data_IF_806288408630
#
_entry.id   IF_806288408630
#
_cell.length_a   1.000
_cell.length_b   1.000
_cell.length_c   1.000
_cell.angle_alpha   90.00
_cell.angle_beta   90.00
_cell.angle_gamma   90.00
#
_symmetry.space_group_name_H-M   'P 1'
#
loop_
_entity.id
_entity.type
_entity.pdbx_description
1 polymer ?
#
# COMPACT_ATOMS: atom_id res chain seq x y z
N UNK A 1 53.31 39.63 -73.48
CA UNK A 1 53.40 37.85 -73.93
C UNK A 1 53.80 37.52 -72.75
N UNK A 2 52.43 36.69 -72.32
CA UNK A 2 52.63 35.39 -73.13
C UNK A 2 54.14 34.44 -72.92
N UNK A 3 54.22 33.28 -72.51
CA UNK A 3 53.24 31.94 -71.11
C UNK A 3 54.32 31.72 -70.44
N UNK A 4 53.91 30.95 -69.40
CA UNK A 4 53.55 29.70 -69.32
C UNK A 4 52.15 29.35 -68.02
N UNK A 5 51.51 28.58 -68.18
CA UNK A 5 50.86 27.92 -67.56
C UNK A 5 51.34 26.55 -67.37
N UNK A 6 50.64 25.79 -66.65
CA UNK A 6 51.05 24.83 -65.99
C UNK A 6 51.92 23.98 -65.09
N UNK A 7 52.17 24.20 -63.48
CA UNK A 7 52.48 23.40 -62.65
C UNK A 7 51.82 23.27 -61.59
N UNK A 8 50.64 24.47 -61.31
CA UNK A 8 50.02 24.19 -59.64
C UNK A 8 49.15 22.96 -59.79
N UNK A 9 48.22 22.39 -60.14
CA UNK A 9 47.36 21.70 -60.21
C UNK A 9 47.57 20.16 -59.90
N UNK A 10 49.17 19.70 -60.23
CA UNK A 10 49.20 18.22 -60.25
C UNK A 10 49.33 17.93 -58.44
N UNK A 11 50.19 18.36 -58.02
CA UNK A 11 50.29 18.49 -56.48
C UNK A 11 49.65 18.45 -55.20
N UNK A 12 48.94 19.24 -55.45
CA UNK A 12 47.24 19.06 -54.21
C UNK A 12 46.30 18.15 -54.42
N UNK A 13 46.18 17.58 -55.78
CA UNK A 13 45.38 16.14 -55.95
C UNK A 13 46.30 14.87 -54.92
N UNK A 14 47.21 15.21 -55.56
CA UNK A 14 47.84 13.66 -54.72
C UNK A 14 47.87 13.67 -53.16
N UNK A 15 48.59 15.09 -52.84
CA UNK A 15 48.18 14.86 -51.46
C UNK A 15 46.42 14.84 -50.95
N UNK A 16 46.05 14.79 -51.28
CA UNK A 16 44.10 14.52 -50.64
C UNK A 16 43.94 13.30 -51.13
N UNK A 17 44.75 12.74 -52.11
CA UNK A 17 44.13 11.28 -52.44
C UNK A 17 45.02 10.04 -51.39
N UNK A 18 46.36 10.46 -51.27
CA UNK A 18 46.79 9.86 -50.39
C UNK A 18 46.10 9.84 -48.89
N UNK A 19 45.98 11.32 -48.82
CA UNK A 19 45.50 11.76 -47.09
C UNK A 19 43.60 10.86 -46.79
N UNK A 20 43.42 10.45 -47.95
CA UNK A 20 41.64 9.46 -48.55
C UNK A 20 42.35 7.77 -47.98
N UNK A 21 43.52 7.38 -48.93
CA UNK A 21 43.84 5.86 -49.18
C UNK A 21 44.18 5.60 -47.69
N UNK A 22 44.93 6.51 -46.99
CA UNK A 22 45.06 6.08 -45.46
C UNK A 22 44.32 6.38 -44.53
N UNK A 23 43.19 7.19 -44.46
CA UNK A 23 41.96 7.15 -43.35
C UNK A 23 40.66 5.92 -43.81
N UNK A 24 41.16 5.56 -45.12
CA UNK A 24 40.20 4.15 -45.92
C UNK A 24 41.04 3.17 -44.97
N UNK A 25 42.32 2.56 -44.61
CA UNK A 25 42.99 1.64 -44.48
C UNK A 25 43.00 1.95 -43.01
N UNK A 26 42.54 2.27 -42.62
CA UNK A 26 42.55 2.24 -40.86
C UNK A 26 40.98 2.06 -40.55
N UNK A 27 40.29 2.26 -40.90
CA UNK A 27 38.65 1.91 -40.79
C UNK A 27 38.59 0.52 -41.23
N UNK A 28 39.15 -0.13 -41.83
CA UNK A 28 39.23 -1.58 -42.73
C UNK A 28 40.34 -2.36 -41.41
N UNK A 29 41.18 -2.16 -40.66
CA UNK A 29 42.15 -2.93 -39.80
C UNK A 29 40.98 -4.03 -38.78
N UNK A 30 41.15 -5.26 -38.60
CA UNK A 30 40.38 -6.30 -37.96
C UNK A 30 40.52 -5.55 -36.56
N UNK A 31 42.01 -5.13 -36.27
CA UNK A 31 42.12 -4.69 -34.72
C UNK A 31 40.91 -3.25 -34.42
N UNK A 32 40.59 -2.20 -35.16
CA UNK A 32 40.00 -0.99 -34.96
C UNK A 32 38.25 -1.37 -34.96
N UNK A 33 38.09 -2.31 -36.13
CA UNK A 33 36.77 -3.09 -35.61
C UNK A 33 36.25 -3.95 -34.46
N UNK A 34 37.63 -4.43 -34.25
CA UNK A 34 37.16 -5.73 -32.45
C UNK A 34 37.48 -4.16 -31.92
N UNK A 35 37.74 -2.87 -31.84
CA UNK A 35 37.53 -2.72 -30.52
C UNK A 35 36.31 -1.74 -30.35
N UNK A 36 35.83 -1.35 -31.73
CA UNK A 36 34.55 -0.36 -31.76
C UNK A 36 33.55 -1.97 -31.54
N UNK A 37 33.82 -2.95 -31.65
CA UNK A 37 33.00 -4.17 -31.62
C UNK A 37 32.91 -4.21 -30.06
N UNK A 38 34.04 -4.19 -28.86
CA UNK A 38 34.08 -4.74 -27.51
C UNK A 38 33.36 -3.22 -27.15
N UNK A 39 33.93 -1.69 -27.84
CA UNK A 39 33.53 -0.98 -26.77
C UNK A 39 31.89 -0.63 -27.24
N UNK A 40 30.80 -1.25 -28.07
CA UNK A 40 29.82 -1.39 -28.79
C UNK A 40 28.72 -2.05 -27.71
N UNK A 41 29.54 -3.35 -27.90
CA UNK A 41 29.23 -4.40 -26.52
C UNK A 41 29.04 -3.85 -25.15
N UNK A 42 30.25 -2.99 -24.84
CA UNK A 42 30.13 -2.48 -23.37
C UNK A 42 29.21 -1.30 -23.09
N UNK A 43 29.23 -0.75 -23.99
CA UNK A 43 27.84 0.26 -23.83
C UNK A 43 26.64 -0.27 -24.01
N UNK A 44 26.47 -1.27 -24.76
CA UNK A 44 25.14 -1.92 -24.98
C UNK A 44 24.60 -2.76 -23.37
N UNK A 45 25.88 -3.97 -22.87
CA UNK A 45 25.68 -4.32 -21.65
C UNK A 45 25.34 -3.31 -20.36
N UNK A 46 26.16 -2.00 -20.48
CA UNK A 46 25.88 -0.91 -19.63
C UNK A 46 24.17 -0.49 -19.57
N UNK A 47 23.77 -0.25 -21.05
CA UNK A 47 22.28 0.09 -21.13
C UNK A 47 21.46 -0.83 -21.08
N UNK A 48 21.60 -2.01 -21.16
CA UNK A 48 20.53 -3.19 -20.48
C UNK A 48 20.98 -3.05 -19.46
N UNK A 49 22.00 -2.88 -18.25
CA UNK A 49 21.88 -3.10 -17.09
C UNK A 49 21.19 -1.85 -16.62
N UNK A 50 21.49 -0.71 -16.98
CA UNK A 50 20.62 0.91 -16.55
C UNK A 50 18.71 0.35 -16.93
N UNK A 51 18.40 0.09 -18.23
CA UNK A 51 16.94 -0.40 -18.32
C UNK A 51 16.78 -1.77 -17.47
N UNK A 52 17.66 -2.74 -17.02
CA UNK A 52 17.18 -3.61 -16.14
C UNK A 52 16.72 -2.77 -14.67
N UNK A 53 17.41 -2.13 -14.62
CA UNK A 53 17.64 -1.11 -12.78
C UNK A 53 16.05 -0.47 -12.97
N UNK A 54 15.78 -0.06 -14.20
CA UNK A 54 14.41 1.21 -14.23
C UNK A 54 13.19 0.26 -14.51
N UNK A 55 13.23 -1.04 -14.94
CA UNK A 55 12.16 -1.97 -14.57
C UNK A 55 11.88 -3.02 -13.70
N UNK A 56 12.25 -2.35 -12.61
CA UNK A 56 12.12 -3.52 -11.55
C UNK A 56 11.55 -2.49 -10.05
N UNK A 57 11.05 -1.92 -10.47
CA UNK A 57 10.03 -0.60 -9.74
C UNK A 57 8.33 -1.49 -10.04
N UNK A 58 8.06 -2.38 -9.70
CA UNK A 58 6.49 -2.36 -9.66
C UNK A 58 6.11 -2.19 -8.16
N UNK A 59 6.20 -0.71 -8.32
CA UNK A 59 5.83 -0.52 -6.57
C UNK A 59 4.42 -0.65 -6.44
N UNK A 60 4.26 -1.63 -5.21
CA UNK A 60 2.63 -1.89 -5.18
C UNK A 60 2.48 -0.40 -4.08
N UNK A 61 1.76 0.26 -4.73
CA UNK A 61 1.58 1.60 -4.53
C UNK A 61 0.93 1.38 -3.29
N UNK A 62 1.34 1.87 -1.78
CA UNK A 62 0.49 2.82 -0.95
C UNK A 62 0.03 3.90 -1.01
N UNK A 63 -0.91 3.84 0.17
CA UNK A 63 -1.65 5.60 0.15
C UNK A 63 -0.22 6.59 0.13
N UNK A 64 -0.57 7.42 -0.66
CA UNK A 64 0.93 8.28 -1.16
C UNK A 64 -0.13 9.86 -0.69
N UNK A 65 -0.91 10.04 -0.45
CA UNK A 65 -1.82 11.33 -0.54
C UNK A 65 -2.67 12.00 0.49
N UNK A 66 -2.83 10.71 1.78
CA UNK A 66 -4.06 10.93 2.62
C UNK A 66 -3.30 10.87 3.46
N UNK A 67 -2.77 11.89 4.51
CA UNK A 67 -2.19 12.45 5.81
C UNK A 67 -3.31 11.92 7.07
N UNK A 68 -4.29 12.40 6.37
CA UNK A 68 -4.75 13.02 7.75
C UNK A 68 -6.19 11.73 8.21
N UNK A 69 -6.33 11.33 9.45
CA UNK A 69 -7.05 10.12 9.61
C UNK A 69 -8.64 10.38 9.62
N UNK A 70 -8.85 12.00 9.88
CA UNK A 70 -10.11 12.41 9.90
C UNK A 70 -10.45 12.94 8.48
N UNK A 71 -9.62 13.31 7.64
CA UNK A 71 -10.39 13.04 6.00
C UNK A 71 -10.55 12.36 5.44
N UNK A 72 -9.76 10.37 5.68
CA UNK A 72 -9.28 9.92 5.21
C UNK A 72 -11.18 8.59 5.64
N UNK A 73 -11.91 9.26 7.03
CA UNK A 73 -12.88 9.07 7.38
C UNK A 73 -14.07 9.65 6.93
N UNK A 74 -13.83 10.83 6.23
CA UNK A 74 -15.01 11.65 6.13
C UNK A 74 -15.33 11.42 4.50
N UNK A 75 -14.21 10.78 3.50
CA UNK A 75 -14.36 10.59 2.41
C UNK A 75 -14.58 9.37 2.16
N UNK A 76 -14.22 8.16 2.98
CA UNK A 76 -14.99 6.82 3.23
C UNK A 76 -16.39 6.67 3.74
N UNK A 77 -16.74 8.04 4.35
CA UNK A 77 -18.67 7.96 4.80
C UNK A 77 -18.79 8.48 3.54
N UNK A 78 -18.14 9.65 3.06
CA UNK A 78 -18.82 10.63 1.80
C UNK A 78 -19.00 9.98 0.53
N UNK A 79 -17.73 9.63 -0.11
CA UNK A 79 -17.74 8.97 -1.43
C UNK A 79 -17.59 7.81 -1.58
N UNK A 80 -17.21 6.43 -0.38
CA UNK A 80 -17.34 4.81 -0.89
C UNK A 80 -18.76 4.28 0.10
N UNK A 81 -18.81 4.95 0.99
CA UNK A 81 -19.92 4.03 1.69
C UNK A 81 -21.67 4.96 1.49
N UNK A 82 -21.65 6.03 0.93
CA UNK A 82 -22.64 6.58 0.80
C UNK A 82 -23.92 5.88 0.38
N UNK A 83 -23.80 4.85 -0.37
CA UNK A 83 -24.98 4.14 -0.69
C UNK A 83 -24.85 2.52 -0.07
N UNK A 84 -23.91 2.42 0.74
CA UNK A 84 -23.41 1.12 1.39
C UNK A 84 -23.45 1.06 2.86
N UNK A 85 -24.22 1.12 3.61
CA UNK A 85 -23.59 1.66 5.12
C UNK A 85 -23.84 0.51 6.10
N UNK A 86 -23.22 -0.44 5.63
CA UNK A 86 -23.07 -1.06 6.70
C UNK A 86 -22.26 -1.92 7.26
N UNK A 87 -22.27 -2.34 8.40
CA UNK A 87 -20.70 -2.35 9.13
C UNK A 87 -20.01 -3.79 8.85
N UNK A 88 -18.89 -3.87 9.00
CA UNK A 88 -18.19 -4.91 8.71
C UNK A 88 -18.46 -6.20 9.14
N UNK A 89 -18.20 -6.31 11.34
CA UNK A 89 -18.33 -7.27 11.74
C UNK A 89 -19.95 -7.59 11.95
N UNK A 90 -20.90 -6.96 12.16
CA UNK A 90 -22.58 -7.24 12.44
C UNK A 90 -23.08 -7.00 11.30
N UNK A 91 -23.09 -6.55 10.29
CA UNK A 91 -23.99 -6.40 9.29
C UNK A 91 -25.01 -5.24 9.23
N UNK A 92 -24.70 -4.69 10.47
CA UNK A 92 -26.04 -3.59 11.00
C UNK A 92 -25.96 -2.32 9.92
N UNK A 93 -27.07 -1.42 10.01
CA UNK A 93 -27.04 -0.83 9.07
C UNK A 93 -26.61 0.96 9.94
N UNK A 94 -26.33 2.02 9.31
CA UNK A 94 -26.12 3.66 9.74
C UNK A 94 -26.81 4.19 8.86
N UNK A 95 -26.89 5.41 9.36
CA UNK A 95 -27.66 6.91 8.99
C UNK A 95 -26.15 7.75 9.03
N UNK A 96 -26.36 8.83 8.07
CA UNK A 96 -26.06 9.61 7.61
C UNK A 96 -25.20 10.48 9.08
N UNK A 97 -26.18 10.56 10.29
CA UNK A 97 -25.36 11.09 11.46
C UNK A 97 -25.19 10.08 12.03
N UNK A 98 -24.46 8.61 11.76
CA UNK A 98 -23.49 7.77 12.01
C UNK A 98 -24.32 6.72 13.03
N UNK A 99 -25.66 6.75 13.50
CA UNK A 99 -26.65 6.44 14.36
C UNK A 99 -26.56 4.91 13.53
N UNK A 100 -26.30 3.96 14.41
CA UNK A 100 -26.76 2.38 14.63
C UNK A 100 -27.72 1.93 14.29
N UNK A 101 -28.46 0.88 13.59
CA UNK A 101 -29.26 0.30 13.59
C UNK A 101 -29.08 -1.19 13.84
N UNK A 102 -28.78 -1.74 14.64
CA UNK A 102 -28.39 -2.99 15.20
C UNK A 102 -29.29 -3.98 14.58
N UNK A 103 -28.81 -4.94 14.57
CA UNK A 103 -29.28 -6.53 13.72
C UNK A 103 -30.34 -6.84 15.21
N UNK A 104 -31.24 -7.43 14.77
CA UNK A 104 -32.27 -7.86 15.83
C UNK A 104 -31.05 -8.92 17.10
N UNK A 105 -30.98 -9.07 18.18
CA UNK A 105 -30.68 -10.07 19.05
C UNK A 105 -29.20 -9.50 19.33
N UNK A 106 -28.67 -8.09 18.42
CA UNK A 106 -27.61 -7.50 18.90
C UNK A 106 -27.59 -7.10 20.74
N UNK A 107 -26.67 -7.61 21.30
CA UNK A 107 -26.42 -7.15 22.76
C UNK A 107 -24.97 -7.11 23.39
N UNK A 108 -24.33 -5.94 23.67
CA UNK A 108 -23.47 -5.69 24.28
C UNK A 108 -23.62 -4.95 25.87
N UNK A 109 -22.59 -5.99 26.63
CA UNK A 109 -23.08 -5.02 27.96
C UNK A 109 -21.67 -4.21 28.25
N UNK A 110 -20.23 -4.27 27.59
CA UNK A 110 -19.78 -3.36 27.53
C UNK A 110 -19.45 -2.49 26.54
N UNK A 111 -19.10 -0.83 26.82
CA UNK A 111 -18.77 -0.31 25.60
C UNK A 111 -20.43 0.65 25.28
N UNK A 112 -21.45 0.47 26.50
CA UNK A 112 -22.84 0.39 25.48
C UNK A 112 -23.45 1.64 24.54
N UNK A 113 -22.62 2.93 25.51
CA UNK A 113 -22.83 3.90 25.04
C UNK A 113 -22.42 3.79 23.48
N UNK A 114 -20.97 3.72 23.06
CA UNK A 114 -20.65 3.34 21.70
C UNK A 114 -21.02 2.52 20.66
N UNK A 115 -21.68 1.55 21.17
CA UNK A 115 -22.86 0.65 20.33
C UNK A 115 -23.98 2.10 19.46
N UNK A 116 -24.34 2.81 20.00
CA UNK A 116 -25.27 3.88 19.21
C UNK A 116 -24.30 4.29 17.80
N UNK A 117 -23.44 4.22 17.96
CA UNK A 117 -22.41 4.87 16.84
C UNK A 117 -21.55 4.36 16.10
N UNK A 118 -21.66 4.73 14.54
CA UNK A 118 -20.63 3.60 13.85
C UNK A 118 -19.08 4.62 14.43
N UNK A 119 -17.74 3.55 14.40
CA UNK A 119 -16.92 4.19 14.37
C UNK A 119 -16.33 3.24 13.25
N UNK A 120 -14.89 3.76 12.59
CA UNK A 120 -14.10 3.47 11.56
C UNK A 120 -12.54 2.62 12.05
N UNK A 121 -12.95 1.01 11.90
CA UNK A 121 -12.23 0.06 12.74
C UNK A 121 -10.82 -0.25 11.41
N UNK A 122 -10.01 -0.12 12.35
CA UNK A 122 -8.38 -0.39 11.55
C UNK A 122 -8.17 -2.26 10.83
N UNK A 123 -8.94 -2.41 10.42
CA UNK A 123 -8.54 -3.93 10.45
C UNK A 123 -7.43 -4.92 10.69
N UNK A 124 -6.21 -4.10 10.03
CA UNK A 124 -4.91 -4.21 10.54
C UNK A 124 -4.80 -2.97 12.09
N UNK A 125 -4.84 -3.54 12.71
CA UNK A 125 -4.71 -2.52 14.10
C UNK A 125 -3.66 -1.38 13.84
N UNK A 126 -3.87 -0.03 14.08
CA UNK A 126 -2.51 0.56 14.01
C UNK A 126 -1.47 0.83 15.20
N UNK A 127 -1.85 -0.33 15.97
CA UNK A 127 -0.47 -0.29 17.16
C UNK A 127 0.29 -1.38 16.10
N UNK A 128 -0.24 -2.35 15.72
CA UNK A 128 0.35 -4.04 14.98
C UNK A 128 1.42 -3.05 14.13
N UNK A 129 0.94 -2.13 13.81
CA UNK A 129 2.00 -1.49 12.22
C UNK A 129 2.57 -0.33 12.95
N UNK A 130 2.34 0.59 14.22
CA UNK A 130 2.98 1.73 14.68
C UNK A 130 3.48 1.35 15.37
N UNK A 131 4.05 0.28 16.62
CA UNK A 131 4.81 -0.38 17.05
C UNK A 131 6.23 -0.38 16.01
N UNK A 132 6.27 -0.10 14.98
CA UNK A 132 7.66 -0.27 14.44
C UNK A 132 8.07 1.12 13.76
N UNK A 133 7.52 2.14 14.28
CA UNK A 133 8.26 3.57 14.22
C UNK A 133 8.67 3.92 15.71
N UNK A 134 9.53 4.76 15.70
CA UNK A 134 10.42 5.01 16.34
C UNK A 134 9.59 5.96 17.48
N UNK A 135 9.03 6.77 16.78
CA UNK A 135 8.20 7.71 17.47
C UNK A 135 7.01 6.97 18.26
N UNK A 136 6.52 6.04 17.47
CA UNK A 136 5.91 5.18 18.37
C UNK A 136 6.66 4.31 20.44
N UNK A 137 7.47 3.87 19.95
CA UNK A 137 8.18 3.36 20.68
C UNK A 137 9.22 3.82 21.87
N UNK A 138 9.53 4.59 21.32
CA UNK A 138 10.39 5.58 21.73
C UNK A 138 10.78 7.43 21.97
N UNK A 139 9.63 7.78 21.45
CA UNK A 139 9.42 8.94 21.22
C UNK A 139 10.26 9.99 20.07
N UNK A 140 9.77 11.05 20.12
CA UNK A 140 10.60 11.92 19.10
C UNK A 140 11.18 13.45 19.89
N UNK A 141 11.65 14.15 19.55
CA UNK A 141 11.97 15.40 20.02
C UNK A 141 11.03 16.16 19.46
N UNK A 142 10.04 16.30 18.87
CA UNK A 142 8.56 17.21 18.91
C UNK A 142 7.67 16.37 19.52
N UNK A 143 7.66 15.64 20.10
CA UNK A 143 6.80 14.99 21.36
C UNK A 143 7.10 14.82 22.55
N UNK A 144 6.68 16.70 22.65
CA UNK A 144 6.93 17.15 23.85
C UNK A 144 5.55 18.31 24.65
N UNK A 145 4.62 17.79 25.53
CA UNK A 145 3.92 18.39 25.72
C UNK A 145 4.01 19.99 26.08
N UNK A 146 2.77 21.17 26.41
CA UNK A 146 3.16 22.46 26.65
C UNK A 146 3.86 22.39 28.49
N UNK A 147 4.22 21.14 29.02
CA UNK A 147 4.77 20.99 30.45
C UNK A 147 6.29 20.42 30.14
N UNK A 148 6.82 20.62 29.11
CA UNK A 148 8.03 20.28 28.54
C UNK A 148 8.32 18.57 28.62
N UNK A 149 7.27 17.60 29.39
CA UNK A 149 7.08 16.21 29.20
C UNK A 149 7.00 15.58 27.92
N UNK A 150 8.01 14.89 27.70
CA UNK A 150 8.04 13.97 25.95
C UNK A 150 6.71 12.91 26.64
N UNK A 151 6.12 12.67 25.16
CA UNK A 151 5.69 11.17 25.04
C UNK A 151 5.59 10.66 23.47
N UNK A 152 5.17 9.33 23.70
CA UNK A 152 5.39 8.60 22.87
C UNK A 152 4.16 7.80 22.30
N UNK A 153 3.71 6.89 21.39
CA UNK A 153 2.94 5.53 20.85
C UNK A 153 2.51 6.51 19.68
N UNK A 154 0.83 5.95 19.80
CA UNK A 154 0.28 6.78 18.19
C UNK A 154 0.00 8.55 17.93
N UNK A 155 -0.10 8.82 19.36
CA UNK A 155 0.10 10.82 18.94
C UNK A 155 1.17 11.19 19.02
N UNK A 156 2.14 10.32 19.42
CA UNK A 156 3.60 11.09 18.64
C UNK A 156 3.66 10.45 17.25
N UNK A 157 3.87 9.13 17.01
CA UNK A 157 3.53 8.48 15.36
C UNK A 157 2.95 9.53 14.81
N UNK A 158 1.98 9.56 15.45
CA UNK A 158 0.85 10.96 14.05
C UNK A 158 1.44 12.12 14.29
N UNK A 159 2.25 13.02 15.06
CA UNK A 159 2.76 14.21 15.04
C UNK A 159 4.37 14.24 14.23
N UNK A 160 4.77 13.32 14.50
CA UNK A 160 6.58 13.17 13.76
C UNK A 160 6.43 12.57 12.77
N UNK A 161 5.28 11.25 12.30
CA UNK A 161 6.18 10.39 11.66
C UNK A 161 4.61 10.95 9.67
N UNK A 162 5.41 11.24 8.55
CA UNK A 162 4.62 11.15 7.94
C UNK A 162 4.19 9.92 6.87
N UNK A 163 5.03 8.96 6.76
CA UNK A 163 4.90 7.57 6.75
C UNK A 163 3.53 6.65 7.44
N UNK A 164 4.07 6.91 9.14
CA UNK A 164 2.39 6.56 9.90
C UNK A 164 1.25 7.19 9.43
N UNK A 165 1.52 8.42 9.39
CA UNK A 165 0.14 8.83 8.97
C UNK A 165 -0.52 8.66 7.68
N UNK A 166 0.47 8.50 6.34
CA UNK A 166 -0.22 7.45 5.11
C UNK A 166 -0.49 6.24 5.58
N UNK A 167 0.00 5.59 6.36
CA UNK A 167 -0.37 3.84 6.84
C UNK A 167 -1.65 4.27 7.90
N UNK A 168 -2.50 5.11 8.68
CA UNK A 168 -3.28 4.88 9.14
C UNK A 168 -4.16 5.09 8.74
N UNK A 169 -3.83 6.19 7.59
CA UNK A 169 -5.03 6.81 7.11
C UNK A 169 -5.52 5.79 5.26
N UNK A 170 -4.61 5.08 5.25
CA UNK A 170 -5.32 4.18 4.34
C UNK A 170 -6.78 3.49 4.09
N UNK A 171 -7.60 3.79 3.08
CA UNK A 171 -8.95 3.83 3.14
C UNK A 171 -9.40 2.53 2.97
N UNK A 172 -8.24 1.34 2.53
CA UNK A 172 -8.06 0.03 1.60
C UNK A 172 -8.41 -0.65 3.55
N UNK A 173 -7.38 -0.35 4.24
CA UNK A 173 -8.01 -0.76 5.99
C UNK A 173 -9.07 -0.26 6.91
N UNK A 174 -9.52 0.33 6.38
CA UNK A 174 -10.88 1.16 7.11
C UNK A 174 -12.05 0.89 6.60
N UNK A 175 -12.91 -0.14 7.75
CA UNK A 175 -13.68 0.22 7.75
C UNK A 175 -15.48 0.68 8.56
N UNK A 176 -16.19 0.21 8.91
CA UNK A 176 -17.24 0.92 9.73
C UNK A 176 -17.64 -0.34 10.44
N UNK A 177 -17.74 -0.19 11.96
CA UNK A 177 -17.84 -1.24 12.58
C UNK A 177 -19.16 -0.24 13.97
N UNK A 178 -19.72 -1.31 14.51
CA UNK A 178 -20.33 -1.15 15.71
C UNK A 178 -19.04 -0.34 16.99
N UNK A 179 -19.34 0.81 17.43
CA UNK A 179 -18.23 1.21 18.60
C UNK A 179 -17.86 0.32 19.37
N UNK A 180 -19.01 -0.37 19.77
CA UNK A 180 -18.79 -1.42 21.13
C UNK A 180 -17.64 -2.69 20.67
N UNK A 181 -18.00 -3.48 19.25
CA UNK A 181 -17.68 -4.25 19.31
C UNK A 181 -15.99 -3.90 18.30
N UNK A 182 -16.14 -2.44 18.23
CA UNK A 182 -14.60 -1.99 17.81
C UNK A 182 -14.07 -2.00 19.07
N UNK A 183 -14.30 -1.72 19.94
CA UNK A 183 -13.45 -0.98 21.21
C UNK A 183 -13.47 -2.83 22.10
N UNK A 184 -14.26 -3.63 21.80
CA UNK A 184 -13.75 -4.36 22.36
C UNK A 184 -12.79 -6.03 21.69
N UNK A 185 -12.85 -5.45 20.44
CA UNK A 185 -11.71 -6.27 19.36
C UNK A 185 -10.50 -5.48 19.63
N UNK A 186 -10.58 -4.23 20.04
CA UNK A 186 -8.68 -3.62 20.24
C UNK A 186 -7.76 -3.82 19.76
N UNK A 187 -6.73 -4.08 19.79
CA UNK A 187 -5.63 -4.61 18.88
C UNK A 187 -5.03 -5.71 18.92
N UNK A 188 -6.50 -7.19 19.23
CA UNK A 188 -6.13 -8.19 18.76
C UNK A 188 -6.28 -8.84 17.63
N UNK A 189 -5.28 -10.15 17.71
CA UNK A 189 -5.33 -10.50 16.42
C UNK A 189 -6.33 -11.52 16.00
N UNK A 190 -6.64 -11.69 15.16
CA UNK A 190 -7.67 -12.51 14.55
C UNK A 190 -7.10 -13.95 14.42
N UNK A 191 -8.26 -14.93 14.56
CA UNK A 191 -8.34 -16.56 14.83
C UNK A 191 -9.55 -16.90 15.22
N UNK A 192 -9.32 -18.42 14.87
CA UNK A 192 -10.45 -19.17 14.96
C UNK A 192 -10.33 -19.39 16.40
N UNK A 193 -11.36 -19.28 17.53
CA UNK A 193 -11.74 -19.69 18.79
C UNK A 193 -12.52 -20.88 19.36
N UNK A 194 -12.17 -21.71 20.04
CA UNK A 194 -12.56 -22.77 20.10
C UNK A 194 -14.34 -22.94 20.63
N UNK A 195 -15.29 -22.85 20.42
CA UNK A 195 -16.44 -23.59 21.01
C UNK A 195 -16.99 -22.19 21.67
N UNK A 196 -16.65 -20.95 21.38
CA UNK A 196 -16.78 -19.69 22.54
C UNK A 196 -18.29 -19.12 21.73
N UNK A 197 -19.26 -18.64 22.97
CA UNK A 197 -20.46 -18.10 23.01
C UNK A 197 -19.86 -17.00 21.85
N UNK A 198 -20.89 -16.21 21.37
CA UNK A 198 -20.95 -15.12 20.96
C UNK A 198 -21.08 -13.61 21.70
N UNK A 199 -20.36 -13.22 21.94
CA UNK A 199 -20.36 -11.48 22.76
C UNK A 199 -20.73 -11.00 22.95
N UNK A 200 -21.60 -10.65 21.43
CA UNK A 200 -22.86 -9.72 20.92
C UNK A 200 -23.67 -10.01 20.69
N UNK A 201 -24.45 -10.98 21.15
CA UNK A 201 -25.81 -11.78 21.09
C UNK A 201 -26.28 -12.40 19.47
N UNK A 202 -26.59 -11.61 18.37
CA UNK A 202 -26.73 -11.91 17.25
C UNK A 202 -25.53 -12.30 16.47
N UNK A 203 -24.64 -10.90 16.57
CA UNK A 203 -22.96 -10.82 15.91
C UNK A 203 -22.58 -11.70 16.83
N UNK A 204 -21.60 -12.44 16.05
CA UNK A 204 -21.18 -13.41 15.86
C UNK A 204 -19.83 -12.90 16.33
N UNK A 205 -19.16 -12.33 16.61
CA UNK A 205 -17.71 -11.55 17.17
C UNK A 205 -17.77 -12.58 18.68
N UNK A 206 -16.13 -13.17 18.70
CA UNK A 206 -15.69 -13.52 20.04
C UNK A 206 -14.60 -13.23 19.94
N UNK A 207 -14.22 -13.32 21.49
CA UNK A 207 -13.08 -12.21 22.08
C UNK A 207 -13.01 -13.00 23.20
N UNK A 208 -11.76 -13.99 22.93
CA UNK A 208 -11.00 -14.78 23.77
C UNK A 208 -9.78 -14.26 24.15
N UNK A 209 -8.80 -14.17 25.33
CA UNK A 209 -7.86 -14.00 25.87
C UNK A 209 -7.07 -13.42 24.85
N UNK A 210 -7.73 -12.08 24.32
CA UNK A 210 -6.94 -10.93 23.84
C UNK A 210 -6.79 -11.56 22.28
N UNK A 211 -7.63 -12.19 21.70
CA UNK A 211 -7.94 -12.23 20.39
C UNK A 211 -9.24 -12.38 19.97
N UNK A 212 -9.24 -12.14 18.81
CA UNK A 212 -11.32 -12.21 18.31
C UNK A 212 -10.72 -13.14 17.11
N UNK A 213 -12.11 -13.78 17.30
CA UNK A 213 -12.97 -14.52 16.18
C UNK A 213 -13.92 -13.72 15.59
N UNK A 214 -13.68 -13.14 14.29
CA UNK A 214 -14.79 -11.98 13.73
C UNK A 214 -15.67 -13.67 12.40
N UNK A 215 -17.23 -13.14 12.54
CA UNK A 215 -18.33 -13.72 11.44
C UNK A 215 -17.75 -13.61 10.46
N UNK A 216 -18.32 -14.48 9.72
CA UNK A 216 -17.87 -15.71 8.54
C UNK A 216 -17.66 -14.45 7.14
N UNK A 217 -18.96 -13.87 7.28
CA UNK A 217 -19.06 -13.20 6.18
C UNK A 217 -18.38 -11.80 6.60
N UNK A 218 -17.24 -11.68 7.52
CA UNK A 218 -15.91 -10.78 7.19
C UNK A 218 -14.96 -10.77 7.27
N UNK A 219 -14.47 -12.42 7.19
CA UNK A 219 -13.21 -13.26 6.81
C UNK A 219 -12.27 -12.83 5.70
N UNK A 220 -13.12 -12.88 4.47
CA UNK A 220 -12.61 -13.07 3.42
C UNK A 220 -12.54 -11.11 3.40
N UNK A 221 -13.21 -10.05 3.70
CA UNK A 221 -12.85 -8.79 3.47
C UNK A 221 -11.47 -8.38 4.94
N UNK A 222 -11.56 -8.85 5.72
CA UNK A 222 -10.26 -9.36 6.75
C UNK A 222 -8.78 -9.49 6.28
N UNK A 223 -9.17 -10.93 5.01
CA UNK A 223 -7.92 -11.35 4.83
C UNK A 223 -7.36 -10.95 3.24
N UNK A 224 -8.35 -10.35 2.73
CA UNK A 224 -7.63 -9.25 1.53
C UNK A 224 -7.03 -7.73 2.17
N UNK A 225 -7.75 -7.32 3.08
CA UNK A 225 -7.39 -6.30 4.07
C UNK A 225 -5.76 -6.27 4.61
N UNK A 226 -5.44 -7.45 5.11
CA UNK A 226 -4.14 -8.06 5.61
C UNK A 226 -3.09 -8.02 4.66
N UNK A 227 -3.17 -8.99 3.26
CA UNK A 227 -2.64 -9.29 2.36
C UNK A 227 -1.90 -7.66 1.93
N UNK A 228 -3.13 -7.03 1.85
CA UNK A 228 -2.78 -6.01 1.19
C UNK A 228 -1.90 -4.86 1.75
N UNK A 229 -2.04 -4.79 3.08
CA UNK A 229 -1.48 -3.83 3.93
C UNK A 229 -0.08 -4.52 3.97
N UNK A 230 0.60 -5.67 4.15
CA UNK A 230 1.50 -6.58 3.87
C UNK A 230 1.98 -6.31 2.87
N UNK A 231 1.54 -6.05 1.49
CA UNK A 231 1.98 -5.95 0.14
C UNK A 231 2.58 -4.46 0.03
N UNK A 232 1.62 -3.82 0.65
CA UNK A 232 1.71 -2.18 0.48
C UNK A 232 2.50 -1.40 1.68
N UNK A 233 3.13 -2.27 2.45
CA UNK A 233 3.82 -1.56 3.61
C UNK A 233 4.88 -2.72 3.88
N UNK A 234 6.10 -2.39 3.03
CA UNK A 234 7.49 -3.28 3.50
C UNK A 234 7.83 -3.10 5.10
N UNK A 235 7.36 -2.27 6.10
CA UNK A 235 8.00 -2.42 7.45
C UNK A 235 6.84 -3.42 8.29
N UNK A 236 5.80 -3.50 7.36
CA UNK A 236 4.55 -3.70 8.27
C UNK A 236 4.61 -5.57 7.52
N UNK A 237 4.87 -6.45 8.79
CA UNK A 237 4.96 -7.79 8.10
C UNK A 237 3.91 -8.64 9.23
N UNK A 238 3.16 -9.66 9.07
CA UNK A 238 2.45 -10.59 9.67
C UNK A 238 3.32 -11.63 10.10
N UNK A 239 3.37 -12.53 11.30
CA UNK A 239 3.31 -13.35 11.87
C UNK A 239 2.98 -15.09 10.61
N UNK A 240 3.73 -15.95 10.72
CA UNK A 240 3.66 -17.06 9.69
C UNK A 240 2.29 -17.58 10.37
N UNK A 241 1.71 -17.50 11.66
CA UNK A 241 0.36 -18.25 11.59
C UNK A 241 -0.87 -17.04 11.09
N UNK A 242 -0.69 -16.30 11.30
CA UNK A 242 -1.40 -15.03 10.99
C UNK A 242 -1.91 -14.59 9.26
N UNK A 243 -0.78 -14.99 8.92
CA UNK A 243 -0.82 -14.94 6.93
C UNK A 243 -0.71 -16.45 6.65
N UNK A 244 -0.57 -17.60 7.22
CA UNK A 244 -1.25 -18.51 6.72
C UNK A 244 -3.10 -18.52 6.94
N UNK A 245 -3.76 -17.96 7.99
CA UNK A 245 -4.69 -17.67 8.18
C UNK A 245 -5.33 -16.73 7.47
N UNK A 246 -4.98 -15.71 6.81
CA UNK A 246 -5.54 -14.78 5.72
C UNK A 246 -5.35 -15.60 4.88
N UNK A 247 -4.53 -16.00 4.26
CA UNK A 247 -4.66 -16.83 2.66
C UNK A 247 -5.67 -17.99 2.81
N UNK A 248 -5.88 -18.51 4.00
CA UNK A 248 -6.58 -19.28 4.27
C UNK A 248 -8.39 -18.99 3.96
N UNK A 249 -8.62 -17.69 4.21
CA UNK A 249 -9.76 -17.15 4.31
C UNK A 249 -9.56 -16.27 3.08
N UNK A 250 -8.72 -15.49 2.55
CA UNK A 250 -9.19 -14.76 1.36
C UNK A 250 -9.75 -16.69 0.34
N UNK A 251 -8.93 -17.84 0.09
CA UNK A 251 -9.42 -19.08 -0.39
C UNK A 251 -10.83 -19.11 -0.26
N UNK A 252 -11.17 -19.00 1.20
CA UNK A 252 -12.34 -19.80 1.61
C UNK A 252 -13.42 -19.11 1.31
N UNK A 253 -13.35 -17.69 1.42
CA UNK A 253 -14.87 -16.53 1.24
C UNK A 253 -13.92 -15.45 0.67
N UNK A 254 -14.83 -15.92 -1.21
CA UNK A 254 -14.56 -15.47 -2.12
C UNK A 254 -15.12 -13.92 -2.47
N UNK A 255 -14.53 -12.55 -3.20
CA UNK A 255 -14.85 -11.34 -2.81
C UNK A 255 -16.00 -11.06 -3.34
N UNK A 256 -17.06 -10.53 -2.39
CA UNK A 256 -18.31 -9.97 -3.22
C UNK A 256 -18.47 -9.00 -4.14
N UNK A 257 -19.39 -8.39 -4.93
CA UNK A 257 -19.60 -7.40 -5.86
C UNK A 257 -19.19 -6.03 -4.80
N UNK A 258 -19.58 -5.74 -3.92
CA UNK A 258 -19.53 -4.76 -2.87
C UNK A 258 -17.98 -4.43 -2.72
N UNK A 259 -17.26 -5.57 -2.33
CA UNK A 259 -15.92 -5.38 -2.31
C UNK A 259 -15.20 -4.42 -3.36
N UNK A 260 -15.86 -5.49 -4.71
CA UNK A 260 -14.92 -4.78 -5.55
C UNK A 260 -15.49 -2.99 -6.11
N UNK A 261 -16.77 -3.08 -6.02
CA UNK A 261 -17.10 -1.64 -6.09
C UNK A 261 -16.54 -0.69 -5.02
N UNK A 262 -16.07 -0.80 -3.89
CA UNK A 262 -15.09 -0.40 -2.52
C UNK A 262 -14.47 -0.05 -3.20
N UNK A 263 -13.39 -0.98 -3.72
CA UNK A 263 -12.06 -0.81 -4.08
C UNK A 263 -11.93 0.32 -5.00
N UNK A 264 -12.32 -0.02 -6.16
CA UNK A 264 -12.53 0.91 -7.25
C UNK A 264 -12.74 2.24 -7.02
N UNK A 265 -13.95 2.72 -5.73
CA UNK A 265 -13.62 3.72 -5.70
C UNK A 265 -12.93 4.53 -4.81
N UNK A 266 -12.20 3.59 -4.23
CA UNK A 266 -10.96 4.04 -3.05
C UNK A 266 -9.65 4.05 -4.10
N UNK A 267 -9.55 3.54 -5.62
CA UNK A 267 -8.63 4.11 -6.25
C UNK A 267 -8.48 5.07 -6.80
N UNK A 268 -10.22 5.68 -6.93
CA UNK A 268 -10.21 7.01 -7.38
C UNK A 268 -9.84 7.85 -6.83
N UNK A 269 -9.83 7.71 -5.70
CA UNK A 269 -9.86 8.31 -4.35
C UNK A 269 -8.35 8.90 -3.78
N UNK A 270 -7.65 7.56 -3.51
CA UNK A 270 -6.59 7.31 -2.69
C UNK A 270 -5.84 7.36 -4.05
N UNK A 271 -5.46 6.57 -5.05
CA UNK A 271 -4.83 7.02 -6.28
C UNK A 271 -4.01 5.52 -6.36
N UNK A 272 -4.09 4.87 -5.62
CA UNK A 272 -3.52 3.24 -5.72
C UNK A 272 -4.59 2.44 -5.46
N UNK A 273 -3.87 0.88 -6.28
CA UNK A 273 -4.56 0.07 -6.64
C UNK A 273 -4.28 -1.38 -5.40
N UNK A 274 -5.29 -1.87 -4.68
CA UNK A 274 -4.99 -2.80 -4.46
C UNK A 274 -5.40 -4.26 -4.95
N UNK A 275 -3.91 -4.89 -5.55
CA UNK A 275 -3.73 -5.86 -6.11
C UNK A 275 -3.98 -7.08 -5.59
N UNK A 276 -4.38 -7.47 -4.04
CA UNK A 276 -4.82 -8.88 -3.81
C UNK A 276 -6.76 -8.41 -4.53
N UNK A 277 -7.13 -7.33 -4.48
CA UNK A 277 -8.69 -7.78 -4.70
C UNK A 277 -8.46 -7.07 -6.24
N UNK A 278 -7.83 -6.66 -6.62
CA UNK A 278 -7.90 -6.42 -8.45
C UNK A 278 -7.56 -7.96 -8.93
N UNK A 279 -7.09 -9.00 -8.53
CA UNK A 279 -6.85 -10.36 -8.77
C UNK A 279 -8.33 -11.25 -8.60
N UNK A 280 -8.81 -10.66 -8.30
CA UNK A 280 -10.02 -11.62 -7.61
C UNK A 280 -11.51 -10.86 -7.93
N UNK A 281 -11.49 -9.44 -8.58
CA UNK A 281 -12.32 -8.88 -9.14
C UNK A 281 -12.72 -9.39 -10.08
N UNK A 282 -13.48 -9.66 -10.80
CA UNK A 282 -13.68 -10.07 -12.33
C UNK A 282 -14.97 -9.48 -12.71
#
# INVERSE_FOLDING_TARGET
MSVFYTANVCGFQKKMEMARVQHYRLEGSPSFTSHINKVRKSIVKRILFIVGLLLAFNATAANLHIESFSKAKKTLEKNVYFDHRTTLYCGASFDTKKNITPPPGFKSDKYVKRSKKVEWEHVVPAENFGRTFIEWRDGDTQCVNNKGKAYKGRRCANKASKEYRLMQSDLYNLFPAIGSVNAARSNYNFTMLPAEPADFGSCQVKIDNRKAEPPIAARGRIARTYLYMEQSYSRYRMSKSQRQLMAAWDKQFPVSAWECKRAERIEKLQGNVNNVLKTRCH
#
